data_IF_336310782239
#
_entry.id   IF_336310782239
#
_cell.length_a   1.000
_cell.length_b   1.000
_cell.length_c   1.000
_cell.angle_alpha   90.00
_cell.angle_beta   90.00
_cell.angle_gamma   90.00
#
_symmetry.space_group_name_H-M   'P 1'
#
loop_
_entity.id
_entity.type
_entity.pdbx_description
1 polymer ?
#
# COMPACT_ATOMS: atom_id res chain seq x y z
N UNK A 1 -1.44 20.64 -15.24
CA UNK A 1 -2.42 18.95 -15.07
C UNK A 1 -3.59 19.23 -15.00
N UNK A 2 -3.97 18.26 -15.59
CA UNK A 2 -5.97 18.42 -16.29
C UNK A 2 -6.52 17.43 -14.91
N UNK A 3 -7.07 17.57 -13.67
CA UNK A 3 -7.76 17.33 -12.88
C UNK A 3 -9.72 16.79 -13.12
N UNK A 4 -9.56 15.51 -13.16
CA UNK A 4 -10.80 14.89 -14.37
C UNK A 4 -11.91 14.32 -12.85
N UNK A 5 -12.79 14.76 -12.54
CA UNK A 5 -13.90 13.80 -11.83
C UNK A 5 -14.03 12.82 -12.17
N UNK A 6 -13.90 11.62 -12.31
CA UNK A 6 -14.05 10.25 -12.62
C UNK A 6 -15.13 9.71 -11.56
N UNK A 7 -16.68 9.44 -12.12
CA UNK A 7 -17.50 8.28 -11.28
C UNK A 7 -17.28 6.79 -11.16
N UNK A 8 -17.42 6.69 -9.84
CA UNK A 8 -16.74 5.01 -9.18
C UNK A 8 -17.16 4.41 -9.95
N UNK A 9 -18.46 4.38 -10.41
CA UNK A 9 -19.07 3.10 -11.14
C UNK A 9 -18.70 3.28 -12.56
N UNK A 10 -17.81 4.30 -13.56
CA UNK A 10 -17.45 3.75 -14.41
C UNK A 10 -15.82 3.55 -14.42
N UNK A 11 -15.49 3.28 -12.69
CA UNK A 11 -13.99 2.55 -13.26
C UNK A 11 -14.30 1.26 -12.76
N UNK A 12 -15.33 1.16 -11.85
CA UNK A 12 -15.69 -0.41 -11.50
C UNK A 12 -16.72 -1.18 -12.04
N UNK A 13 -17.33 -0.85 -13.32
CA UNK A 13 -17.95 -1.53 -14.41
C UNK A 13 -17.17 -2.59 -14.72
N UNK A 14 -16.25 -2.85 -14.95
CA UNK A 14 -15.58 -3.99 -15.80
C UNK A 14 -14.50 -4.56 -14.53
N UNK A 15 -14.92 -4.38 -13.16
CA UNK A 15 -14.28 -5.08 -11.87
C UNK A 15 -15.25 -6.07 -11.51
N UNK A 16 -14.06 -7.11 -11.18
CA UNK A 16 -14.83 -8.40 -10.66
C UNK A 16 -13.95 -9.06 -9.82
N UNK A 17 -14.48 -9.53 -8.27
CA UNK A 17 -13.38 -9.21 -7.10
C UNK A 17 -13.71 -10.63 -6.30
N UNK A 18 -13.36 -10.99 -5.41
CA UNK A 18 -13.62 -12.31 -4.65
C UNK A 18 -12.75 -11.54 -3.32
N UNK A 19 -13.66 -11.11 -2.47
CA UNK A 19 -12.92 -10.52 -0.99
C UNK A 19 -12.53 -11.83 -0.36
N UNK A 20 -12.88 -12.81 -0.34
CA UNK A 20 -12.84 -13.83 0.64
C UNK A 20 -11.29 -14.62 0.17
N UNK A 21 -11.11 -14.22 -1.29
CA UNK A 21 -9.81 -14.97 -1.43
C UNK A 21 -8.94 -14.09 -2.16
N UNK A 22 -9.30 -13.12 -2.04
CA UNK A 22 -8.04 -11.69 -2.43
C UNK A 22 -7.91 -11.50 -3.69
N UNK A 23 -8.64 -11.78 -4.45
CA UNK A 23 -8.78 -11.68 -6.14
C UNK A 23 -9.58 -10.26 -6.54
N UNK A 24 -8.79 -9.63 -7.46
CA UNK A 24 -9.53 -8.40 -8.35
C UNK A 24 -9.24 -8.56 -9.71
N UNK A 25 -10.10 -8.49 -10.39
CA UNK A 25 -9.79 -8.51 -12.34
C UNK A 25 -10.56 -7.42 -12.55
N UNK A 26 -10.14 -6.54 -13.45
CA UNK A 26 -10.38 -6.36 -14.45
C UNK A 26 -10.64 -6.58 -16.04
N UNK A 27 -12.16 -6.93 -16.74
CA UNK A 27 -12.41 -7.54 -17.75
C UNK A 27 -12.94 -6.73 -18.91
N UNK A 28 -12.42 -6.81 -20.34
CA UNK A 28 -12.31 -5.53 -21.37
C UNK A 28 -12.32 -6.81 -22.83
N UNK A 29 -13.44 -6.56 -23.51
CA UNK A 29 -14.26 -6.95 -24.33
C UNK A 29 -13.57 -6.49 -25.72
N UNK A 30 -13.08 -5.21 -25.64
CA UNK A 30 -12.85 -4.66 -26.88
C UNK A 30 -12.25 -4.84 -28.03
N UNK A 31 -10.59 -5.64 -27.95
CA UNK A 31 -10.20 -6.16 -28.82
C UNK A 31 -9.60 -7.86 -28.24
N UNK A 32 -10.78 -8.44 -28.24
CA UNK A 32 -10.60 -9.68 -27.44
C UNK A 32 -10.94 -9.75 -25.97
N UNK A 33 -11.11 -11.30 -25.34
CA UNK A 33 -11.32 -10.60 -24.12
C UNK A 33 -9.87 -10.54 -23.02
N UNK A 34 -9.99 -9.32 -22.76
CA UNK A 34 -8.37 -9.26 -21.29
C UNK A 34 -9.32 -9.25 -20.85
N UNK A 35 -8.47 -10.51 -19.58
CA UNK A 35 -8.52 -10.10 -18.35
C UNK A 35 -7.00 -9.74 -17.84
N UNK A 36 -7.10 -8.61 -16.67
CA UNK A 36 -6.08 -8.27 -15.90
C UNK A 36 -6.15 -8.24 -14.26
N UNK A 37 -5.45 -8.57 -13.94
CA UNK A 37 -5.51 -8.23 -11.76
C UNK A 37 -4.68 -9.55 -10.94
N UNK A 38 -5.03 -9.11 -9.89
CA UNK A 38 -4.82 -10.34 -8.93
C UNK A 38 -5.48 -11.47 -9.04
N UNK A 39 -5.34 -12.69 -8.99
CA UNK A 39 -6.51 -13.63 -8.81
C UNK A 39 -5.92 -14.39 -7.23
N UNK A 40 -5.83 -13.95 -6.71
CA UNK A 40 -5.38 -14.38 -4.52
C UNK A 40 -3.26 -13.69 -4.59
N UNK A 41 -3.20 -13.82 -3.84
CA UNK A 41 -1.69 -13.10 -3.05
C UNK A 41 -0.89 -12.90 -3.87
N UNK A 42 0.10 -14.68 -4.56
CA UNK A 42 0.90 -14.60 -5.41
C UNK A 42 0.45 -14.43 -6.60
N UNK A 43 -0.46 -14.61 -6.87
CA UNK A 43 -0.95 -15.23 -9.00
C UNK A 43 -1.76 -13.97 -9.34
N UNK A 44 -0.95 -13.67 -10.01
CA UNK A 44 -1.42 -12.57 -11.26
C UNK A 44 -2.16 -13.24 -12.56
N UNK A 45 -2.83 -11.92 -13.04
CA UNK A 45 -3.28 -12.89 -14.72
C UNK A 45 -2.95 -11.96 -15.62
N UNK A 46 -2.51 -11.56 -16.84
CA UNK A 46 -2.43 -10.73 -17.77
C UNK A 46 -2.53 -11.24 -18.85
N UNK A 47 -2.70 -10.49 -20.06
CA UNK A 47 -2.11 -11.02 -21.86
C UNK A 47 -0.69 -11.24 -21.71
N UNK A 48 -0.80 -12.46 -22.24
CA UNK A 48 0.46 -13.17 -23.11
C UNK A 48 0.85 -11.98 -24.15
N UNK A 49 2.20 -11.53 -24.00
CA UNK A 49 2.64 -10.41 -24.99
C UNK A 49 3.53 -11.46 -26.28
N UNK A 50 3.51 -12.66 -25.85
CA UNK A 50 4.44 -13.39 -26.68
C UNK A 50 3.82 -14.49 -27.70
N UNK A 51 2.48 -15.02 -27.02
CA UNK A 51 1.70 -15.90 -27.34
C UNK A 51 1.08 -15.44 -28.59
N UNK A 52 0.92 -15.74 -29.89
CA UNK A 52 -0.05 -15.45 -30.81
C UNK A 52 -1.46 -15.35 -30.63
N UNK A 53 -2.74 -14.94 -31.09
CA UNK A 53 -4.10 -15.18 -31.07
C UNK A 53 -4.42 -16.13 -31.87
N UNK A 54 -5.46 -16.99 -31.19
CA UNK A 54 -5.42 -18.23 -31.57
C UNK A 54 -6.52 -17.88 -33.08
N UNK A 55 -6.47 -19.23 -33.86
CA UNK A 55 -6.81 -18.63 -35.08
C UNK A 55 -9.01 -17.97 -35.13
N UNK A 56 -9.02 -18.21 -33.88
CA UNK A 56 -10.73 -17.65 -33.69
C UNK A 56 -10.35 -16.22 -32.61
N UNK A 57 -9.47 -15.65 -33.06
CA UNK A 57 -9.04 -14.04 -32.10
C UNK A 57 -8.51 -14.09 -30.61
N UNK A 58 -9.01 -15.22 -29.60
CA UNK A 58 -8.61 -15.33 -29.02
C UNK A 58 -7.15 -14.58 -28.72
N UNK A 59 -7.09 -13.86 -27.35
CA UNK A 59 -5.86 -13.31 -26.78
C UNK A 59 -5.28 -14.41 -25.64
N UNK A 60 -4.28 -15.00 -25.91
CA UNK A 60 -3.35 -16.12 -24.86
C UNK A 60 -3.77 -14.95 -23.37
N UNK A 61 -3.96 -15.28 -22.14
CA UNK A 61 -2.93 -14.97 -21.27
C UNK A 61 -2.54 -15.83 -20.31
N UNK A 62 -1.54 -15.37 -19.39
CA UNK A 62 -0.35 -15.90 -18.57
C UNK A 62 -1.09 -15.75 -17.36
N UNK A 63 -0.78 -16.87 -16.38
CA UNK A 63 -0.94 -16.68 -14.92
C UNK A 63 0.29 -17.28 -14.04
N UNK A 64 0.83 -16.04 -13.28
CA UNK A 64 2.10 -16.09 -13.10
C UNK A 64 2.35 -15.51 -11.60
N UNK A 65 3.35 -16.18 -10.90
CA UNK A 65 3.51 -15.87 -9.79
C UNK A 65 4.57 -14.58 -9.45
N UNK A 66 4.08 -13.59 -8.45
CA UNK A 66 4.91 -12.48 -8.33
C UNK A 66 6.02 -12.72 -6.98
N UNK A 67 6.78 -12.64 -7.28
CA UNK A 67 8.24 -12.03 -6.29
C UNK A 67 7.89 -11.23 -5.15
N UNK A 68 7.72 -11.78 -3.81
CA UNK A 68 7.22 -10.86 -2.89
C UNK A 68 9.07 -10.73 -2.66
N UNK A 69 9.62 -9.70 -3.09
CA UNK A 69 10.76 -8.98 -2.39
C UNK A 69 10.75 -8.72 -0.78
N UNK A 70 11.17 -9.24 0.21
CA UNK A 70 11.17 -8.61 1.51
C UNK A 70 11.55 -7.22 0.95
N UNK A 71 10.60 -6.17 1.58
CA UNK A 71 11.15 -4.95 2.03
C UNK A 71 10.35 -4.08 3.35
N UNK A 72 11.53 -3.23 3.72
CA UNK A 72 11.42 -2.75 4.63
C UNK A 72 11.09 -1.27 4.61
N UNK A 73 10.09 -0.61 4.86
CA UNK A 73 9.40 0.57 4.30
C UNK A 73 10.28 1.54 5.57
N UNK A 74 10.65 2.88 5.16
CA UNK A 74 11.47 3.68 6.23
C UNK A 74 10.36 4.86 6.11
N UNK A 75 9.69 4.70 7.79
CA UNK A 75 8.48 5.35 7.70
C UNK A 75 9.26 6.81 8.83
N UNK A 76 8.99 7.78 8.53
CA UNK A 76 9.14 9.01 9.20
C UNK A 76 8.01 9.08 10.17
N UNK A 77 8.28 8.49 11.52
CA UNK A 77 7.31 8.91 13.26
C UNK A 77 7.90 10.36 13.43
N UNK A 78 7.52 11.47 13.38
CA UNK A 78 8.20 12.46 13.88
C UNK A 78 8.56 12.15 15.19
N UNK A 79 10.22 12.42 15.42
CA UNK A 79 10.77 11.89 16.52
C UNK A 79 10.42 12.88 17.44
N UNK A 80 10.71 12.05 18.91
CA UNK A 80 10.07 12.64 20.29
C UNK A 80 11.54 13.75 20.40
N UNK A 81 11.05 15.18 20.74
CA UNK A 81 11.85 16.25 20.94
C UNK A 81 12.93 16.21 21.50
N UNK A 82 13.97 15.08 21.99
CA UNK A 82 15.53 14.83 22.57
C UNK A 82 15.87 13.73 22.41
N UNK A 83 16.70 13.93 21.05
CA UNK A 83 17.61 13.34 20.45
C UNK A 83 18.31 15.00 19.50
N UNK A 84 19.69 14.95 20.66
CA UNK A 84 20.22 16.32 19.91
C UNK A 84 20.80 16.19 17.81
N UNK A 85 19.36 16.73 17.18
CA UNK A 85 20.03 17.27 15.89
C UNK A 85 19.88 18.79 16.23
N UNK A 86 20.87 19.36 15.99
CA UNK A 86 20.60 21.19 16.09
C UNK A 86 20.48 20.96 14.61
N UNK A 87 19.71 21.18 13.86
CA UNK A 87 19.87 22.14 11.89
C UNK A 87 18.34 23.19 12.32
N UNK A 88 19.45 24.26 11.86
CA UNK A 88 19.38 25.50 11.86
C UNK A 88 17.93 25.78 10.45
N UNK A 89 16.91 26.24 10.68
CA UNK A 89 16.66 27.07 9.71
C UNK A 89 15.78 25.60 8.95
N UNK A 90 14.65 25.03 9.20
CA UNK A 90 13.80 24.18 8.72
C UNK A 90 12.35 24.71 7.42
N UNK A 91 12.91 25.00 6.66
CA UNK A 91 11.66 25.06 5.46
C UNK A 91 11.36 23.19 5.44
N UNK A 92 10.48 23.24 5.53
CA UNK A 92 9.90 21.36 5.51
C UNK A 92 9.81 21.21 3.81
N UNK A 93 11.15 21.17 3.65
CA UNK A 93 11.88 20.69 2.21
C UNK A 93 11.75 18.66 2.12
N UNK A 94 10.55 18.60 1.30
CA UNK A 94 10.90 17.26 0.82
C UNK A 94 12.37 16.86 0.81
N UNK A 95 12.76 15.27 1.69
CA UNK A 95 13.81 15.08 1.95
C UNK A 95 13.81 13.72 0.81
N UNK A 96 14.77 14.14 -0.22
CA UNK A 96 15.28 13.54 -1.75
C UNK A 96 15.92 12.18 -0.59
N UNK A 97 16.57 12.35 0.19
CA UNK A 97 17.27 11.46 0.54
C UNK A 97 16.18 10.37 1.67
N UNK A 98 16.04 10.80 2.29
CA UNK A 98 14.95 9.94 3.13
C UNK A 98 13.78 8.72 1.96
N UNK A 99 13.60 9.73 0.47
CA UNK A 99 13.05 8.96 -0.51
C UNK A 99 13.96 7.84 -1.18
N UNK A 100 15.62 8.09 -1.51
CA UNK A 100 16.03 6.87 -1.71
C UNK A 100 15.84 5.93 -1.01
N UNK A 101 16.41 6.31 0.68
CA UNK A 101 16.05 5.34 1.20
C UNK A 101 14.60 4.33 1.46
N UNK A 102 13.59 5.09 1.30
CA UNK A 102 12.37 4.62 1.07
C UNK A 102 11.95 3.81 -0.06
N UNK A 103 12.84 2.72 -0.23
CA UNK A 103 12.95 2.00 -1.30
C UNK A 103 11.73 0.96 -2.18
N UNK A 104 10.20 1.84 -1.75
CA UNK A 104 9.07 1.38 -2.51
C UNK A 104 7.72 1.98 -1.35
N UNK A 105 8.00 3.05 -0.76
CA UNK A 105 6.79 3.69 0.19
C UNK A 105 6.83 4.75 1.11
N UNK A 106 6.42 5.36 1.67
CA UNK A 106 6.55 6.78 2.22
C UNK A 106 5.42 7.53 2.64
N UNK A 107 4.78 7.81 3.97
CA UNK A 107 4.25 8.23 4.31
C UNK A 107 4.15 9.06 5.61
N UNK A 108 3.78 10.38 6.33
CA UNK A 108 3.37 10.78 7.26
C UNK A 108 2.57 9.93 8.25
N UNK A 109 2.68 9.72 9.59
CA UNK A 109 1.95 8.93 10.18
C UNK A 109 0.60 9.84 10.43
N UNK A 110 -0.56 9.71 10.47
CA UNK A 110 -1.50 10.62 10.98
C UNK A 110 -1.63 12.15 10.08
N UNK A 111 -1.29 12.07 8.44
CA UNK A 111 -0.89 12.93 7.79
C UNK A 111 -2.11 13.35 7.41
N UNK A 112 -3.55 12.24 7.10
CA UNK A 112 -4.40 12.66 6.27
C UNK A 112 -5.12 13.95 6.00
N UNK A 113 -5.17 14.55 7.30
CA UNK A 113 -6.08 15.82 7.22
C UNK A 113 -5.58 16.54 8.42
N UNK A 114 -4.42 17.01 7.75
CA UNK A 114 -3.36 17.69 7.95
C UNK A 114 -2.55 18.40 6.67
N UNK A 115 -1.55 19.79 7.23
CA UNK A 115 -0.77 20.31 5.80
C UNK A 115 -0.09 19.05 5.49
N UNK A 116 0.41 17.37 5.84
CA UNK A 116 0.81 16.91 5.51
C UNK A 116 0.48 15.62 5.24
N UNK A 117 -0.55 16.20 4.66
CA UNK A 117 -1.65 14.99 3.88
C UNK A 117 -0.58 14.40 2.23
N UNK A 118 0.15 13.53 2.57
CA UNK A 118 0.78 12.83 1.49
C UNK A 118 1.71 11.54 1.71
N UNK A 119 1.43 10.57 1.23
CA UNK A 119 1.85 9.31 0.99
C UNK A 119 2.20 9.22 -0.73
N UNK A 120 3.67 8.31 -0.78
CA UNK A 120 3.53 7.83 -1.85
C UNK A 120 4.48 6.47 -2.02
N UNK A 121 3.92 5.88 -3.39
CA UNK A 121 4.48 4.34 -3.29
C UNK A 121 5.17 4.40 -4.71
N UNK A 122 6.19 3.05 -5.14
CA UNK A 122 6.27 3.07 -6.04
C UNK A 122 6.15 1.22 -6.74
N UNK A 123 4.79 1.43 -7.39
CA UNK A 123 4.91 0.01 -7.86
C UNK A 123 5.34 -0.65 -9.12
N UNK A 124 5.65 -1.64 -9.30
CA UNK A 124 6.43 -2.16 -10.16
C UNK A 124 5.85 -3.16 -10.80
N UNK A 125 4.34 -2.23 -11.65
CA UNK A 125 3.52 -3.45 -12.50
C UNK A 125 2.93 -4.34 -11.63
N UNK A 126 1.99 -4.79 -12.36
CA UNK A 126 1.18 -6.49 -11.75
C UNK A 126 0.70 -5.88 -10.47
N UNK A 127 0.57 -4.97 -9.87
CA UNK A 127 -0.57 -4.88 -8.23
C UNK A 127 0.59 -5.42 -7.39
N UNK A 128 2.18 -4.98 -8.03
CA UNK A 128 3.17 -6.03 -6.48
C UNK A 128 2.93 -4.81 -5.71
N UNK A 129 2.63 -3.39 -5.77
CA UNK A 129 2.69 -2.17 -4.88
C UNK A 129 1.62 -2.11 -3.90
N UNK A 130 0.28 -3.06 -4.33
CA UNK A 130 -0.94 -2.69 -3.58
C UNK A 130 -0.38 -3.04 -1.87
N UNK A 131 0.09 -4.14 -1.30
CA UNK A 131 0.66 -4.39 -0.07
C UNK A 131 0.89 -2.92 0.31
N UNK A 132 2.44 -2.24 0.02
CA UNK A 132 3.15 -1.50 0.12
C UNK A 132 2.36 -0.12 0.41
N UNK A 133 0.98 0.18 -0.49
CA UNK A 133 0.24 1.33 -1.06
C UNK A 133 -0.98 1.10 0.38
N UNK A 134 -1.11 0.00 1.04
CA UNK A 134 -2.12 -0.09 1.82
C UNK A 134 -1.66 0.36 3.23
N UNK A 135 -0.39 -0.03 3.12
CA UNK A 135 0.63 0.34 4.37
C UNK A 135 0.94 1.57 4.55
N UNK A 136 0.79 2.63 3.60
CA UNK A 136 1.34 3.86 3.31
C UNK A 136 -0.02 4.58 3.36
N UNK A 137 -0.87 4.45 3.07
CA UNK A 137 -2.50 4.51 3.70
C UNK A 137 -2.46 4.31 5.08
N UNK A 138 -2.52 3.15 4.89
CA UNK A 138 -2.04 2.96 6.89
C UNK A 138 -2.26 4.08 7.84
N UNK A 139 -0.39 4.35 7.32
CA UNK A 139 0.69 5.29 8.20
C UNK A 139 -0.55 6.99 7.67
N UNK A 140 -1.05 7.51 6.81
CA UNK A 140 -1.51 8.51 6.22
C UNK A 140 -2.76 8.68 7.44
N UNK A 141 -3.31 7.32 8.00
CA UNK A 141 -4.16 7.16 8.59
C UNK A 141 -4.43 7.09 10.46
N UNK A 142 -2.91 7.26 10.72
CA UNK A 142 -2.62 7.36 12.17
C UNK A 142 -2.34 5.92 12.29
N UNK A 143 -1.95 4.65 11.86
CA UNK A 143 -1.38 3.62 12.14
C UNK A 143 -0.03 3.87 12.29
N UNK A 144 0.10 3.41 13.09
CA UNK A 144 1.88 2.63 13.79
C UNK A 144 2.66 1.41 13.14
N UNK A 145 3.65 0.95 12.83
CA UNK A 145 3.82 -0.47 12.97
C UNK A 145 3.96 -1.08 13.96
N UNK A 146 2.95 -2.81 13.74
CA UNK A 146 2.82 -3.72 14.64
C UNK A 146 4.36 -3.40 15.40
N UNK A 147 3.98 -3.55 17.01
CA UNK A 147 5.04 -3.91 18.21
C UNK A 147 5.67 -2.24 18.20
N UNK A 148 5.07 -1.22 17.59
CA UNK A 148 5.30 0.53 18.18
C UNK A 148 4.47 0.65 19.02
N UNK A 149 5.55 1.66 20.16
CA UNK A 149 5.05 2.79 21.20
C UNK A 149 3.93 3.69 20.21
N UNK A 150 2.67 3.60 20.73
CA UNK A 150 2.07 5.14 20.61
C UNK A 150 2.47 6.58 19.96
N UNK A 151 2.67 7.13 18.54
CA UNK A 151 3.18 8.37 18.14
C UNK A 151 2.11 9.49 19.40
N UNK A 152 3.49 10.04 19.87
CA UNK A 152 3.32 11.05 20.89
C UNK A 152 2.11 12.68 20.11
N UNK A 153 2.28 12.80 19.01
CA UNK A 153 2.04 14.05 18.07
C UNK A 153 0.00 13.11 17.47
N UNK A 154 -0.12 12.01 18.22
CA UNK A 154 -2.01 11.89 17.58
C UNK A 154 -2.47 11.63 19.10
N UNK A 155 -2.79 12.33 19.12
CA UNK A 155 -3.52 12.38 20.49
C UNK A 155 -4.45 11.04 20.37
N UNK A 156 -4.37 10.73 21.59
CA UNK A 156 -5.31 9.44 22.41
C UNK A 156 -5.49 8.32 21.29
N UNK A 157 -4.26 8.36 20.76
CA UNK A 157 -3.77 7.20 19.95
C UNK A 157 -3.39 5.72 20.75
N UNK A 158 -4.26 4.40 20.77
CA UNK A 158 -4.64 3.34 21.74
C UNK A 158 -2.99 2.77 21.92
N UNK A 159 -1.94 2.80 20.53
CA UNK A 159 -0.66 1.71 20.62
C UNK A 159 -0.56 0.87 19.91
N UNK A 160 0.27 -0.09 19.87
CA UNK A 160 0.65 -1.51 19.01
C UNK A 160 1.12 -2.00 19.48
N UNK A 161 1.90 -1.98 20.99
CA UNK A 161 2.40 -2.84 21.26
C UNK A 161 1.94 -4.19 22.05
N UNK A 162 0.82 -4.82 21.61
CA UNK A 162 -0.24 -5.88 21.81
C UNK A 162 0.09 -6.68 20.58
N UNK A 163 0.42 -5.61 19.72
CA UNK A 163 0.35 -7.27 18.08
C UNK A 163 1.83 -6.94 17.62
N UNK A 164 2.47 -8.44 17.32
CA UNK A 164 3.44 -8.57 17.24
C UNK A 164 4.40 -7.73 15.75
N UNK A 165 5.40 -7.43 15.95
CA UNK A 165 6.05 -6.76 14.51
C UNK A 165 6.21 -8.32 13.42
N UNK A 166 6.05 -9.46 14.22
CA UNK A 166 6.90 -10.80 13.01
C UNK A 166 4.94 -11.25 12.65
N UNK A 167 3.87 -10.46 13.10
CA UNK A 167 2.59 -11.46 12.95
C UNK A 167 2.47 -11.39 10.81
N UNK A 168 3.14 -10.60 10.78
CA UNK A 168 3.07 -9.93 9.19
C UNK A 168 1.80 -9.63 8.69
N UNK A 169 0.49 -8.91 9.53
CA UNK A 169 0.08 -8.15 9.07
C UNK A 169 0.32 -6.79 8.43
N UNK A 170 -0.26 -5.96 7.78
CA UNK A 170 -0.26 -5.29 6.88
C UNK A 170 0.99 -4.36 7.27
N UNK A 171 0.94 -3.63 8.51
CA UNK A 171 1.63 -2.51 8.87
C UNK A 171 2.90 -3.32 10.07
N UNK A 172 3.02 -4.51 9.90
CA UNK A 172 4.27 -5.23 10.12
C UNK A 172 5.54 -4.83 9.85
N UNK A 173 6.76 -4.22 10.62
CA UNK A 173 7.94 -3.13 9.97
C UNK A 173 8.78 -4.16 8.48
N UNK A 174 8.00 -5.50 8.44
CA UNK A 174 8.61 -6.01 7.33
C UNK A 174 7.46 -6.51 6.76
N UNK A 175 7.50 -6.67 5.25
CA UNK A 175 7.16 -7.63 4.41
C UNK A 175 7.62 -8.63 3.37
N UNK A 176 6.84 -10.18 3.89
CA UNK A 176 7.51 -10.92 3.02
C UNK A 176 6.31 -12.09 2.62
N UNK A 177 6.96 -13.43 1.91
CA UNK A 177 6.08 -14.04 2.02
C UNK A 177 4.91 -14.40 2.73
N UNK A 178 5.09 -14.48 4.19
CA UNK A 178 5.03 -15.13 5.30
C UNK A 178 3.09 -13.85 5.44
N UNK A 179 3.42 -12.92 5.11
CA UNK A 179 2.83 -11.37 5.06
C UNK A 179 1.30 -11.68 4.48
N UNK A 180 0.45 -11.19 5.49
CA UNK A 180 -1.42 -11.02 4.95
C UNK A 180 -1.66 -9.99 4.88
N UNK A 181 -2.45 -10.46 4.21
CA UNK A 181 -3.14 -9.06 2.97
C UNK A 181 -4.34 -8.34 4.14
N UNK A 182 -4.38 -8.24 5.58
CA UNK A 182 -5.23 -7.84 6.83
C UNK A 182 -4.20 -7.11 7.49
N UNK A 183 -5.39 -6.18 7.89
CA UNK A 183 -4.66 -5.00 9.07
C UNK A 183 -5.07 -5.78 10.15
N UNK A 184 -4.09 -6.08 11.47
CA UNK A 184 -3.92 -6.34 12.96
C UNK A 184 -5.42 -5.84 13.58
N UNK A 185 -5.56 -6.60 14.75
CA UNK A 185 -6.40 -5.96 15.47
C UNK A 185 -5.85 -4.48 15.86
N UNK A 186 -4.66 -4.21 16.00
CA UNK A 186 -4.15 -2.77 16.92
C UNK A 186 -4.34 -1.63 15.96
N UNK A 187 -3.55 -1.89 14.62
CA UNK A 187 -4.15 -1.01 12.85
C UNK A 187 -5.66 -0.76 13.37
N UNK A 188 -6.41 -2.00 13.53
CA UNK A 188 -7.91 -1.37 13.24
C UNK A 188 -8.49 -0.66 14.74
N UNK A 189 -8.00 -1.04 15.22
CA UNK A 189 -8.11 0.30 17.05
C UNK A 189 -7.53 1.88 16.32
N UNK A 190 -6.13 1.55 16.30
CA UNK A 190 -5.85 2.82 15.79
C UNK A 190 -6.54 3.53 14.81
N UNK A 191 -6.85 2.88 13.95
CA UNK A 191 -7.90 3.42 12.72
C UNK A 191 -9.36 4.03 13.31
N UNK A 192 -10.08 3.04 14.27
CA UNK A 192 -11.28 3.76 14.93
C UNK A 192 -10.78 4.91 15.81
N UNK A 193 -9.91 5.28 15.99
CA UNK A 193 -9.22 5.91 17.62
C UNK A 193 -8.97 7.41 16.74
N UNK A 194 -8.36 7.24 15.32
CA UNK A 194 -8.35 8.28 14.45
C UNK A 194 -9.28 9.25 14.13
N UNK A 195 -8.96 10.47 15.17
CA UNK A 195 -10.52 11.50 15.00
C UNK A 195 -9.93 12.81 15.14
N UNK A 196 -10.06 13.48 13.93
CA UNK A 196 -10.29 15.02 14.39
C UNK A 196 -11.42 15.64 15.31
#
# INVERSE_FOLDING_TARGET
>A
MLTRNIRSEVIEKNLYHDTQRGAAVMVSDTDGLRVEGMIGDRLRISPSNTAERSAAGHLAHEIFEIKIQSSEGNDISPEPPNRHLVSTNASKHFDITAMERARRGYAYVGGACRETRVGMVEDKAMFTGTHTFVHEVGHLLGMSHDGDIAPYHIQNSPGVTKCSPSDGYIMAPSYDVHSYHLFSVCSAEQLFAFRM
#
